data_IF_120260006816
#
_entry.id   IF_120260006816
#
_cell.length_a   1.000
_cell.length_b   1.000
_cell.length_c   1.000
_cell.angle_alpha   90.00
_cell.angle_beta   90.00
_cell.angle_gamma   90.00
#
_symmetry.space_group_name_H-M   'P 1'
#
loop_
_entity.id
_entity.type
_entity.pdbx_description
1 polymer ?
#
# COMPACT_ATOMS: atom_id res chain seq x y z
N UNK A 1 -46.19 53.75 -17.54
CA UNK A 1 -45.94 53.68 -16.10
C UNK A 1 -46.13 51.86 -16.20
N UNK A 2 -47.40 51.36 -16.43
CA UNK A 2 -47.68 50.38 -16.08
C UNK A 2 -46.96 49.13 -16.56
N UNK A 3 -46.37 49.36 -18.01
CA UNK A 3 -45.72 48.64 -18.97
C UNK A 3 -44.58 48.65 -18.14
N UNK A 4 -43.61 49.39 -17.60
CA UNK A 4 -42.22 49.82 -17.55
C UNK A 4 -41.81 49.04 -15.91
N UNK A 5 -43.05 49.08 -15.05
CA UNK A 5 -43.43 48.34 -13.79
C UNK A 5 -43.35 46.79 -14.34
N UNK A 6 -43.58 46.14 -14.77
CA UNK A 6 -43.86 44.79 -15.61
C UNK A 6 -42.75 44.43 -15.76
N UNK A 7 -41.84 45.01 -16.50
CA UNK A 7 -40.48 44.73 -17.35
C UNK A 7 -39.06 45.02 -16.24
N UNK A 8 -40.15 45.96 -14.98
CA UNK A 8 -38.36 45.55 -14.09
C UNK A 8 -38.65 44.45 -13.22
N UNK A 9 -40.34 44.00 -12.78
CA UNK A 9 -40.91 42.96 -12.22
C UNK A 9 -40.29 41.48 -12.52
N UNK A 10 -40.53 41.44 -14.36
CA UNK A 10 -39.69 40.23 -15.13
C UNK A 10 -38.54 40.16 -14.73
N UNK A 11 -37.71 41.54 -15.03
CA UNK A 11 -36.25 41.18 -14.68
C UNK A 11 -35.76 41.11 -13.05
N UNK A 12 -36.37 41.33 -12.58
CA UNK A 12 -35.92 40.75 -10.85
C UNK A 12 -36.45 39.13 -10.55
N UNK A 13 -37.50 38.79 -11.60
CA UNK A 13 -37.80 37.00 -11.20
C UNK A 13 -36.54 36.02 -12.43
N UNK A 14 -35.44 36.85 -12.46
CA UNK A 14 -34.86 35.99 -13.11
C UNK A 14 -33.45 35.56 -12.62
N UNK A 15 -33.60 36.24 -11.20
CA UNK A 15 -32.26 36.01 -10.39
C UNK A 15 -32.77 34.83 -9.43
N UNK A 16 -31.56 33.84 -9.25
CA UNK A 16 -31.55 33.54 -8.24
C UNK A 16 -31.73 31.90 -7.70
N UNK A 17 -32.04 31.01 -8.83
CA UNK A 17 -31.86 29.70 -8.11
C UNK A 17 -30.46 29.43 -8.67
N UNK A 18 -29.96 29.49 -7.57
CA UNK A 18 -28.48 29.09 -7.10
C UNK A 18 -28.52 27.88 -6.73
N UNK A 19 -28.35 26.62 -7.45
CA UNK A 19 -28.19 25.29 -7.21
C UNK A 19 -27.24 24.98 -5.94
N UNK A 20 -27.66 25.10 -4.99
CA UNK A 20 -26.30 24.42 -3.71
C UNK A 20 -26.39 23.25 -4.12
N UNK A 21 -25.08 23.58 -5.00
CA UNK A 21 -24.26 21.55 -4.67
C UNK A 21 -23.90 21.36 -3.30
N UNK A 22 -24.44 19.96 -2.63
CA UNK A 22 -24.08 19.79 -1.13
C UNK A 22 -22.81 18.63 -2.12
N UNK A 23 -21.65 18.72 -1.04
CA UNK A 23 -20.68 17.88 -1.50
C UNK A 23 -21.07 16.87 -0.81
N UNK A 24 -20.22 15.96 -1.32
CA UNK A 24 -21.33 14.46 -0.97
C UNK A 24 -19.87 14.01 0.03
N UNK A 25 -20.39 13.46 1.18
CA UNK A 25 -19.33 12.80 2.33
C UNK A 25 -18.23 11.30 1.22
N UNK A 26 -16.92 11.62 1.83
CA UNK A 26 -16.26 10.91 0.85
C UNK A 26 -16.63 9.31 1.55
N UNK A 27 -16.84 8.24 1.64
CA UNK A 27 -16.44 6.80 2.03
C UNK A 27 -15.22 6.10 1.69
N UNK A 28 -14.76 5.39 2.66
CA UNK A 28 -13.54 4.86 2.42
C UNK A 28 -14.09 3.24 3.14
N UNK A 29 -12.85 2.10 2.27
CA UNK A 29 -13.54 0.93 1.91
C UNK A 29 -12.34 -0.14 2.52
N UNK A 30 -12.35 -0.29 3.16
CA UNK A 30 -10.39 -1.59 3.25
C UNK A 30 -10.86 -3.39 3.19
N UNK A 31 -10.87 -3.79 2.22
CA UNK A 31 -11.31 -5.02 1.27
C UNK A 31 -12.46 -4.94 1.66
N UNK A 32 -13.35 -4.13 1.10
CA UNK A 32 -15.09 -4.15 1.48
C UNK A 32 -15.75 -3.99 2.18
N UNK A 33 -15.00 -3.79 3.81
CA UNK A 33 -15.15 -2.78 5.09
C UNK A 33 -15.50 -1.93 4.80
N UNK A 34 -16.77 -0.77 5.29
CA UNK A 34 -16.36 0.24 5.58
C UNK A 34 -15.88 0.85 6.84
N UNK A 35 -15.20 1.77 6.31
CA UNK A 35 -14.41 2.05 7.57
C UNK A 35 -15.22 3.14 8.50
N UNK A 36 -15.19 3.73 9.23
CA UNK A 36 -15.88 4.91 10.51
C UNK A 36 -15.34 6.10 11.41
N UNK A 37 -15.63 7.37 10.55
CA UNK A 37 -15.32 8.06 11.52
C UNK A 37 -15.65 8.53 12.40
N UNK A 38 -15.48 9.02 13.48
CA UNK A 38 -16.18 9.64 13.98
C UNK A 38 -16.18 11.35 14.60
N UNK A 39 -15.27 11.59 14.43
CA UNK A 39 -15.03 12.96 14.59
C UNK A 39 -14.25 13.45 13.43
N UNK A 40 -13.68 13.48 12.41
CA UNK A 40 -12.60 13.89 11.02
C UNK A 40 -13.72 13.10 10.46
N UNK A 41 -13.92 13.76 9.36
CA UNK A 41 -14.33 13.18 7.68
C UNK A 41 -13.48 13.02 6.87
N UNK A 42 -13.13 11.85 5.86
CA UNK A 42 -12.35 12.37 4.75
C UNK A 42 -13.02 13.36 4.16
N UNK A 43 -11.92 14.31 2.76
CA UNK A 43 -12.29 15.23 2.16
C UNK A 43 -11.60 15.08 1.26
N UNK A 44 -11.60 15.47 -0.01
CA UNK A 44 -11.46 16.14 -0.94
C UNK A 44 -10.40 17.52 -0.88
N UNK A 45 -9.17 17.97 -1.27
CA UNK A 45 -8.67 19.08 -0.84
C UNK A 45 -8.06 19.85 -1.93
N UNK A 46 -7.58 20.99 -2.46
CA UNK A 46 -7.29 21.87 -3.45
C UNK A 46 -6.69 21.35 -4.72
N UNK A 47 -6.15 20.29 -4.03
CA UNK A 47 -4.92 19.71 -5.53
C UNK A 47 -5.79 18.31 -5.73
N UNK A 48 -7.18 18.20 -5.81
CA UNK A 48 -8.43 17.08 -6.45
C UNK A 48 -7.45 15.73 -5.64
N UNK A 49 -7.15 15.67 -4.27
CA UNK A 49 -6.10 14.21 -3.42
C UNK A 49 -7.44 14.30 -2.17
N UNK A 50 -7.68 12.48 -1.92
CA UNK A 50 -8.41 12.48 -0.90
C UNK A 50 -7.71 12.66 0.76
N UNK A 51 -7.94 13.45 1.25
CA UNK A 51 -6.90 13.22 2.37
C UNK A 51 -8.27 12.75 3.49
N UNK A 52 -7.45 11.83 4.11
CA UNK A 52 -8.26 10.74 5.37
C UNK A 52 -7.28 10.91 7.05
N UNK A 53 -8.41 11.08 7.59
CA UNK A 53 -7.92 10.61 8.56
C UNK A 53 -7.01 9.22 9.08
N UNK A 54 -5.89 9.29 9.32
CA UNK A 54 -4.82 8.12 8.31
C UNK A 54 -5.33 6.72 9.77
N UNK A 55 -5.78 6.47 11.04
CA UNK A 55 -5.97 5.51 11.50
C UNK A 55 -6.01 4.90 11.88
N UNK A 56 -7.52 5.07 11.35
CA UNK A 56 -8.89 4.40 11.23
C UNK A 56 -8.37 3.06 9.80
N UNK A 57 -8.11 3.43 9.08
CA UNK A 57 -7.58 2.77 7.64
C UNK A 57 -6.72 1.97 7.99
N UNK A 58 -5.51 2.64 8.30
CA UNK A 58 -4.52 1.39 8.36
C UNK A 58 -4.44 0.39 9.40
N UNK A 59 -4.81 0.79 10.76
CA UNK A 59 -5.28 -0.08 11.53
C UNK A 59 -6.20 -0.88 10.86
N UNK A 60 -6.95 -0.73 9.95
CA UNK A 60 -7.97 -2.15 9.58
C UNK A 60 -7.21 -2.78 8.41
N UNK A 61 -6.07 -2.35 7.56
CA UNK A 61 -5.12 -3.08 7.06
C UNK A 61 -4.41 -3.54 8.55
N UNK A 62 -3.74 -3.76 9.58
CA UNK A 62 -3.24 -4.46 10.79
C UNK A 62 -2.31 -3.95 10.34
N UNK A 63 -2.09 -2.53 10.12
CA UNK A 63 -0.81 -1.63 10.47
C UNK A 63 -0.90 -1.20 12.08
N UNK A 64 0.60 -0.73 12.37
CA UNK A 64 0.39 0.19 13.70
C UNK A 64 0.62 1.42 13.32
N UNK A 65 0.25 2.76 13.90
CA UNK A 65 0.20 4.01 13.90
C UNK A 65 0.92 4.91 14.76
N UNK A 66 1.68 5.44 14.71
CA UNK A 66 2.75 6.24 15.65
C UNK A 66 2.75 7.50 15.78
N UNK A 67 2.29 8.60 16.58
CA UNK A 67 2.76 9.85 16.56
C UNK A 67 3.57 10.48 17.26
N UNK A 68 4.27 10.92 16.93
CA UNK A 68 5.57 11.95 17.26
C UNK A 68 5.12 12.96 17.13
N UNK A 69 4.80 14.25 18.50
CA UNK A 69 4.34 15.39 18.78
C UNK A 69 5.99 16.58 19.00
N UNK A 70 7.11 16.10 19.36
CA UNK A 70 8.06 16.91 18.80
C UNK A 70 8.18 17.53 17.57
N UNK A 71 8.15 16.32 16.59
CA UNK A 71 8.38 16.35 15.19
C UNK A 71 7.45 16.46 14.25
N UNK A 72 6.32 16.21 14.68
CA UNK A 72 4.94 16.27 14.03
C UNK A 72 4.84 15.28 12.66
N UNK A 73 5.45 14.10 13.29
CA UNK A 73 5.55 12.98 12.12
C UNK A 73 4.32 11.91 12.73
N UNK A 74 3.79 11.28 11.34
CA UNK A 74 3.38 9.90 11.85
C UNK A 74 3.41 9.16 11.46
N UNK A 75 3.81 7.61 11.97
CA UNK A 75 4.75 6.91 11.47
C UNK A 75 3.50 5.44 11.32
N UNK A 76 3.83 5.22 10.55
CA UNK A 76 2.91 4.08 9.91
C UNK A 76 3.78 2.46 9.50
N UNK A 77 3.46 1.66 10.31
CA UNK A 77 4.49 0.42 10.30
C UNK A 77 3.79 -0.74 9.83
N UNK A 78 3.89 -2.28 8.79
CA UNK A 78 3.50 -3.21 8.57
C UNK A 78 4.51 -4.00 7.42
N UNK A 79 4.52 -5.50 8.14
CA UNK A 79 4.96 -6.75 7.56
C UNK A 79 6.39 -5.48 7.46
N UNK A 80 7.31 -4.44 8.28
CA UNK A 80 8.30 -4.44 7.85
C UNK A 80 8.63 -3.07 7.08
N UNK A 81 7.61 -3.12 6.45
CA UNK A 81 7.65 -1.62 5.77
C UNK A 81 7.15 -0.27 7.18
N UNK A 82 7.93 0.52 6.93
CA UNK A 82 7.70 1.91 7.84
C UNK A 82 7.69 3.18 6.10
N UNK A 83 6.51 3.87 7.22
CA UNK A 83 6.07 4.97 6.23
C UNK A 83 5.98 6.07 6.97
N UNK A 84 6.65 7.07 6.96
CA UNK A 84 6.82 8.42 7.69
C UNK A 84 6.01 9.71 6.98
N UNK A 85 5.36 10.41 7.73
CA UNK A 85 5.01 11.41 7.03
C UNK A 85 4.51 12.55 7.86
N UNK A 86 5.36 13.82 7.38
CA UNK A 86 5.55 15.30 8.20
C UNK A 86 4.47 16.05 7.84
N UNK A 87 3.78 16.49 9.17
CA UNK A 87 2.81 17.76 8.94
C UNK A 87 3.74 18.63 7.92
N UNK A 88 2.41 19.12 6.90
CA UNK A 88 2.97 20.24 6.46
C UNK A 88 4.00 19.72 5.52
N UNK A 89 4.55 19.27 5.10
CA UNK A 89 5.89 18.59 4.11
C UNK A 89 4.97 17.96 2.51
N UNK A 90 5.35 18.24 1.57
CA UNK A 90 4.91 17.66 0.16
C UNK A 90 5.87 16.26 0.17
N UNK A 91 6.58 15.87 1.23
CA UNK A 91 7.20 14.78 0.99
C UNK A 91 7.10 14.03 2.21
N UNK A 92 7.22 12.41 2.42
CA UNK A 92 7.38 11.42 2.93
C UNK A 92 8.56 10.40 2.51
N UNK A 93 8.57 9.26 3.76
CA UNK A 93 9.64 8.32 3.78
C UNK A 93 8.78 7.06 3.35
N UNK A 94 9.92 6.25 2.60
CA UNK A 94 9.23 4.74 2.77
C UNK A 94 10.22 4.19 3.16
N UNK A 95 11.02 3.47 4.25
CA UNK A 95 12.22 2.71 4.77
C UNK A 95 13.06 3.71 4.91
N UNK A 96 13.01 5.11 4.98
CA UNK A 96 13.96 6.21 4.92
C UNK A 96 14.10 6.24 4.09
N UNK A 97 13.68 6.02 2.46
CA UNK A 97 13.96 6.69 1.12
C UNK A 97 12.69 7.64 1.15
N UNK A 98 13.07 8.51 0.66
CA UNK A 98 12.47 9.85 0.53
C UNK A 98 11.41 9.57 -1.10
N UNK A 99 10.05 10.04 -1.06
CA UNK A 99 9.32 9.87 -1.74
C UNK A 99 8.69 11.22 -1.94
N UNK A 100 8.15 11.72 -2.68
CA UNK A 100 7.56 13.08 -3.07
C UNK A 100 6.02 12.99 -3.13
N UNK A 101 4.96 13.76 -2.71
CA UNK A 101 3.78 13.82 -2.81
C UNK A 101 2.74 15.60 -3.57
N UNK A 102 2.08 15.31 -4.21
CA UNK A 102 1.51 16.41 -5.48
C UNK A 102 0.64 17.34 -3.96
N UNK A 103 0.69 16.85 -3.00
CA UNK A 103 -0.21 17.19 -2.09
C UNK A 103 0.74 17.72 -0.52
N UNK A 104 0.24 17.99 0.82
CA UNK A 104 0.59 17.24 1.81
C UNK A 104 0.01 16.51 3.33
N UNK A 105 0.59 16.23 3.90
CA UNK A 105 -0.11 15.71 5.13
C UNK A 105 0.08 17.04 5.95
N UNK A 106 -1.75 16.87 6.36
CA UNK A 106 -2.50 17.85 7.33
C UNK A 106 -2.83 17.64 8.77
N UNK A 107 -2.78 18.35 9.74
CA UNK A 107 -3.53 18.45 10.83
C UNK A 107 -4.99 19.24 10.93
N UNK A 108 -6.00 17.94 10.63
CA UNK A 108 -7.21 18.89 10.72
C UNK A 108 -8.10 18.33 11.95
N UNK A 109 -9.02 19.33 12.86
CA UNK A 109 -8.93 18.84 13.96
C UNK A 109 -7.87 18.72 14.66
N UNK A 110 -8.47 17.40 15.34
CA UNK A 110 -7.21 16.65 16.28
C UNK A 110 -6.91 15.50 15.59
N UNK A 111 -6.68 15.31 13.99
CA UNK A 111 -6.32 14.17 13.53
C UNK A 111 -5.34 14.22 12.35
N UNK A 112 -4.56 13.38 12.25
CA UNK A 112 -3.73 13.72 10.81
C UNK A 112 -4.69 13.00 9.45
N UNK A 113 -4.62 14.24 8.93
CA UNK A 113 -5.06 13.97 7.66
C UNK A 113 -4.13 13.60 6.11
N UNK A 114 -4.07 12.32 5.80
CA UNK A 114 -2.67 12.19 4.67
C UNK A 114 -3.82 11.74 3.31
N UNK A 115 -3.10 12.01 1.96
CA UNK A 115 -3.43 11.81 1.19
C UNK A 115 -3.46 9.66 1.09
N UNK A 116 -4.63 9.43 0.92
CA UNK A 116 -4.88 7.93 1.34
C UNK A 116 -3.81 7.00 0.41
N UNK A 117 -4.04 7.69 -0.69
CA UNK A 117 -3.45 6.72 -1.89
C UNK A 117 -1.93 6.81 -1.89
N UNK A 118 -1.14 7.57 -1.30
CA UNK A 118 0.34 7.44 -0.93
C UNK A 118 0.51 6.37 0.41
N UNK A 119 -0.15 6.66 0.97
CA UNK A 119 -0.21 5.35 2.11
C UNK A 119 -0.26 4.28 2.17
N UNK A 120 -1.75 3.87 1.33
CA UNK A 120 -1.56 2.74 1.25
C UNK A 120 -0.91 2.19 0.36
N UNK A 121 -0.71 2.75 -0.86
CA UNK A 121 0.54 2.14 -2.43
C UNK A 121 2.22 2.10 -1.51
N UNK A 122 2.57 3.28 -0.53
CA UNK A 122 3.67 2.59 0.31
C UNK A 122 3.36 1.07 0.91
N UNK A 123 2.80 0.97 1.24
CA UNK A 123 2.47 -0.17 2.38
C UNK A 123 2.25 -1.60 1.32
N UNK A 124 2.06 -1.06 -0.48
CA UNK A 124 1.89 -2.20 -1.21
C UNK A 124 0.31 -2.53 -1.51
N UNK A 125 -0.54 -1.62 -1.11
CA UNK A 125 -1.97 -1.71 -1.53
C UNK A 125 -2.83 -1.12 -2.29
N UNK A 126 -3.79 -1.71 -2.80
CA UNK A 126 -4.02 -1.14 -4.53
C UNK A 126 -5.32 -0.01 -3.86
N UNK A 127 -5.24 1.24 -4.67
CA UNK A 127 -6.48 2.18 -3.74
C UNK A 127 -6.82 2.76 -5.72
N UNK A 128 -8.45 2.54 -5.61
CA UNK A 128 -9.73 2.16 -6.51
C UNK A 128 -10.59 3.25 -5.94
N UNK A 129 -10.61 4.56 -6.95
CA UNK A 129 -11.39 5.77 -6.40
C UNK A 129 -12.92 5.78 -7.39
N UNK A 130 -13.99 5.83 -6.70
CA UNK A 130 -15.26 5.89 -7.55
C UNK A 130 -15.61 6.91 -7.29
N UNK A 131 -15.79 7.80 -8.24
CA UNK A 131 -16.37 9.20 -8.02
C UNK A 131 -17.43 9.73 -8.64
N UNK A 132 -17.92 8.62 -8.89
CA UNK A 132 -19.64 9.00 -8.62
C UNK A 132 -20.33 8.73 -7.34
N UNK A 133 -19.74 7.84 -6.43
CA UNK A 133 -20.33 7.69 -5.20
C UNK A 133 -19.24 7.84 -4.35
N UNK A 134 -17.81 8.74 -4.72
CA UNK A 134 -17.45 9.59 -3.77
C UNK A 134 -16.96 8.45 -2.68
N UNK A 135 -16.01 7.41 -2.94
CA UNK A 135 -15.80 6.42 -2.61
C UNK A 135 -13.78 6.33 -2.97
N UNK A 136 -13.46 5.80 -1.71
CA UNK A 136 -12.19 5.13 -1.73
C UNK A 136 -12.23 3.69 -1.19
N UNK A 137 -11.49 2.53 -2.13
CA UNK A 137 -11.48 1.33 -2.18
C UNK A 137 -10.12 0.83 -1.84
N UNK A 138 -9.78 0.56 -0.74
CA UNK A 138 -8.53 0.16 -0.47
C UNK A 138 -8.33 -1.61 -0.58
N UNK A 139 -7.02 -2.27 -1.04
CA UNK A 139 -7.64 -3.64 -1.88
C UNK A 139 -6.07 -3.83 -1.43
N UNK A 140 -6.39 -4.92 -0.48
CA UNK A 140 -5.08 -6.02 -0.82
C UNK A 140 -4.80 -6.98 -1.93
N UNK A 141 -3.53 -6.60 -2.26
CA UNK A 141 -3.51 -7.44 -4.25
C UNK A 141 -3.26 -8.51 -3.39
N UNK A 142 -4.00 -9.72 -4.36
CA UNK A 142 -4.24 -11.35 -4.16
C UNK A 142 -2.66 -11.87 -4.84
N UNK A 143 -1.80 -12.27 -4.61
CA UNK A 143 -1.07 -12.79 -5.08
C UNK A 143 -1.49 -13.58 -6.18
N UNK A 144 -0.94 -14.09 -7.52
CA UNK A 144 -1.78 -15.29 -8.16
C UNK A 144 -1.09 -16.23 -7.72
N UNK A 145 -1.81 -17.08 -7.45
CA UNK A 145 -1.26 -18.37 -6.67
C UNK A 145 -0.32 -19.09 -7.79
N UNK A 146 0.67 -18.80 -7.38
CA UNK A 146 1.78 -20.06 -8.14
C UNK A 146 1.16 -21.20 -8.54
N UNK A 147 0.88 -21.75 -10.19
CA UNK A 147 0.06 -22.53 -10.38
C UNK A 147 1.01 -23.92 -9.39
N UNK A 148 0.42 -24.57 -8.61
CA UNK A 148 0.52 -25.94 -7.58
C UNK A 148 0.25 -26.92 -8.24
N UNK A 149 1.89 -27.36 -9.27
CA UNK A 149 2.22 -27.81 -9.85
C UNK A 149 1.53 -29.56 -9.19
N UNK A 150 0.60 -30.07 -10.24
CA UNK A 150 -0.06 -31.18 -10.47
C UNK A 150 1.06 -32.27 -10.22
N UNK A 151 1.01 -32.84 -9.49
CA UNK A 151 2.09 -33.69 -8.91
C UNK A 151 1.64 -34.94 -10.46
N UNK A 152 2.57 -35.24 -11.05
CA UNK A 152 2.57 -35.73 -12.37
C UNK A 152 2.42 -37.54 -11.98
N UNK A 153 0.81 -37.97 -12.34
CA UNK A 153 0.76 -38.88 -11.58
C UNK A 153 1.36 -39.62 -12.21
N UNK A 154 2.59 -40.20 -11.19
CA UNK A 154 3.23 -41.80 -11.48
C UNK A 154 2.56 -43.05 -12.28
N UNK A 155 2.83 -43.14 -13.43
CA UNK A 155 1.78 -44.21 -13.92
C UNK A 155 2.09 -45.31 -13.28
N UNK A 156 1.07 -46.08 -13.01
CA UNK A 156 0.75 -47.61 -11.82
C UNK A 156 1.23 -48.40 -13.07
N UNK A 157 2.20 -49.38 -12.73
CA UNK A 157 2.81 -50.22 -13.89
C UNK A 157 1.84 -51.16 -13.63
N UNK A 158 1.01 -51.92 -14.83
CA UNK A 158 0.20 -52.70 -14.42
C UNK A 158 1.34 -54.29 -14.37
N UNK A 159 1.55 -54.77 -13.29
CA UNK A 159 2.35 -55.79 -13.09
C UNK A 159 1.78 -57.56 -13.87
N UNK A 160 2.87 -57.58 -14.91
CA UNK A 160 2.36 -58.53 -15.74
C UNK A 160 2.98 -60.27 -14.96
N UNK A 161 1.74 -60.76 -15.02
CA UNK A 161 1.47 -61.84 -14.87
C UNK A 161 2.27 -63.15 -15.16
N UNK A 162 3.15 -63.53 -14.63
CA UNK A 162 4.38 -64.63 -15.03
C UNK A 162 3.75 -65.91 -15.48
N UNK A 163 4.40 -66.14 -17.08
CA UNK A 163 4.31 -67.45 -16.92
C UNK A 163 5.71 -67.76 -17.93
N UNK A 164 6.87 -68.85 -17.48
CA UNK A 164 8.05 -69.56 -18.16
C UNK A 164 9.33 -69.44 -18.68
N UNK A 165 9.67 -69.32 -17.91
CA UNK A 165 10.74 -70.28 -17.80
C UNK A 165 12.14 -70.39 -18.68
N UNK A 166 13.32 -70.64 -18.28
CA UNK A 166 14.86 -71.92 -18.84
C UNK A 166 16.20 -70.81 -18.97
N UNK A 167 16.82 -71.25 -17.94
CA UNK A 167 18.60 -71.10 -18.06
C UNK A 167 19.53 -70.27 -18.64
N UNK A 168 20.07 -70.15 -17.26
CA UNK A 168 21.42 -70.38 -17.35
C UNK A 168 22.47 -69.22 -17.96
N UNK A 169 23.45 -68.46 -17.29
CA UNK A 169 24.81 -68.45 -17.61
C UNK A 169 25.33 -67.02 -17.01
N UNK A 170 26.84 -67.50 -16.00
CA UNK A 170 27.92 -66.31 -15.66
C UNK A 170 28.21 -64.96 -16.39
N UNK A 171 28.40 -64.49 -15.63
CA UNK A 171 29.72 -64.34 -14.56
C UNK A 171 29.91 -62.87 -14.43
N UNK A 172 30.83 -62.50 -13.43
CA UNK A 172 31.54 -61.09 -13.07
C UNK A 172 31.51 -59.33 -13.06
N UNK A 173 31.53 -58.99 -11.99
CA UNK A 173 32.67 -57.70 -12.49
C UNK A 173 32.37 -56.85 -11.35
N UNK A 174 32.12 -56.34 -9.80
CA UNK A 174 32.39 -55.13 -9.36
C UNK A 174 32.63 -54.07 -10.13
N UNK A 175 32.50 -52.49 -9.34
CA UNK A 175 32.69 -51.51 -9.65
C UNK A 175 32.45 -50.30 -8.85
N UNK A 176 33.18 -50.22 -8.03
CA UNK A 176 33.12 -49.05 -6.99
C UNK A 176 33.43 -47.41 -7.41
N UNK A 177 33.21 -46.22 -6.80
CA UNK A 177 33.42 -45.16 -6.50
C UNK A 177 32.51 -44.37 -7.49
N UNK A 178 32.50 -42.87 -6.85
CA UNK A 178 32.86 -42.14 -5.61
C UNK A 178 32.42 -40.90 -5.58
N UNK A 179 32.69 -40.44 -4.40
CA UNK A 179 32.63 -38.94 -4.03
C UNK A 179 33.02 -37.63 -4.57
N UNK A 180 32.84 -36.39 -4.75
CA UNK A 180 33.49 -35.21 -4.94
C UNK A 180 32.51 -34.59 -4.62
N UNK A 181 32.64 -34.00 -3.19
CA UNK A 181 32.50 -32.54 -2.52
C UNK A 181 33.55 -31.45 -3.48
N UNK A 182 33.25 -30.47 -3.78
CA UNK A 182 33.77 -29.07 -4.04
C UNK A 182 32.72 -28.22 -3.04
N UNK A 183 33.48 -27.47 -1.79
CA UNK A 183 33.03 -25.93 -1.34
C UNK A 183 34.04 -25.07 -2.11
N UNK A 184 34.04 -24.03 -2.34
CA UNK A 184 34.46 -22.66 -2.48
C UNK A 184 33.98 -21.32 -1.76
N UNK A 185 33.45 -20.93 -0.87
CA UNK A 185 34.27 -19.94 0.02
C UNK A 185 34.08 -18.61 -0.39
N UNK A 186 33.64 -17.68 0.78
CA UNK A 186 32.78 -16.01 0.96
C UNK A 186 34.47 -15.20 0.76
N UNK A 187 34.02 -14.31 0.05
CA UNK A 187 34.03 -13.05 0.67
C UNK A 187 33.40 -11.97 0.79
N UNK A 188 34.54 -11.45 2.25
CA UNK A 188 34.01 -10.31 2.85
C UNK A 188 34.94 -9.09 2.31
N UNK A 189 33.95 -8.05 2.53
CA UNK A 189 34.66 -6.84 2.11
C UNK A 189 34.38 -5.74 2.70
N UNK A 190 35.24 -5.19 3.78
CA UNK A 190 35.04 -4.49 4.41
C UNK A 190 35.33 -2.77 4.12
N UNK A 191 34.58 -1.60 4.85
CA UNK A 191 35.31 -0.57 3.97
C UNK A 191 34.80 0.93 5.52
N UNK A 192 35.92 1.47 5.34
CA UNK A 192 36.45 1.64 6.65
C UNK A 192 35.65 3.39 6.78
N UNK A 193 35.24 4.11 8.43
CA UNK A 193 34.89 4.90 8.69
C UNK A 193 35.43 6.09 8.62
N UNK A 194 35.25 7.03 8.86
CA UNK A 194 36.04 8.30 8.93
C UNK A 194 35.24 9.11 9.92
N UNK A 195 36.00 9.45 10.73
CA UNK A 195 35.25 10.85 11.81
C UNK A 195 35.49 12.08 11.21
N UNK A 196 35.06 12.90 11.25
CA UNK A 196 34.48 14.87 10.84
C UNK A 196 34.47 15.12 12.76
N UNK A 197 35.29 15.24 13.79
CA UNK A 197 35.02 15.93 15.01
C UNK A 197 34.71 17.92 14.22
N UNK A 198 34.80 18.52 14.61
CA UNK A 198 34.64 20.39 15.09
C UNK A 198 33.50 20.68 16.01
N UNK A 199 33.93 21.44 16.78
CA UNK A 199 33.23 21.94 17.95
C UNK A 199 33.13 23.61 17.14
N UNK A 200 32.01 24.17 17.25
CA UNK A 200 32.01 25.64 17.63
C UNK A 200 30.67 25.88 18.36
N UNK A 201 31.12 26.18 20.00
CA UNK A 201 30.58 27.18 20.88
C UNK A 201 30.20 28.69 19.72
N UNK A 202 28.84 28.75 20.32
CA UNK A 202 28.62 30.38 20.18
C UNK A 202 27.73 31.07 20.96
N UNK A 203 27.84 32.26 21.68
CA UNK A 203 27.10 32.99 22.79
C UNK A 203 25.48 32.76 22.57
#
# INVERSE_FOLDING_TARGET
MKKRLILLFALLMVGLFAVQAVAADVAVFVDGEAVVFADQKPYIDENDRTLVPMRAPMEALGATVSWDNETYQATIEKDGVVVVFTIGSATYTVNGEVKEMDTQAVLTGDRTCIPIRYAAEALGYEVLWDGENYTVNIITPTEPEEDVAVPEEEAVDEEVVDENAVEEGSEDAAGENGDNEEAVEDEIGEGEVEPVDEESENE
#
